data_IF_670159100327
#
_entry.id   IF_670159100327
#
_cell.length_a   1.000
_cell.length_b   1.000
_cell.length_c   1.000
_cell.angle_alpha   90.00
_cell.angle_beta   90.00
_cell.angle_gamma   90.00
#
_symmetry.space_group_name_H-M   'P 1'
#
loop_
_entity.id
_entity.type
_entity.pdbx_description
1 polymer ?
#
# COMPACT_ATOMS: atom_id res chain seq x y z
N UNK A 1 -3.07 79.05 -47.27
CA UNK A 1 -2.47 78.71 -45.75
C UNK A 1 -3.08 77.21 -45.74
N UNK A 2 -2.62 75.77 -45.66
CA UNK A 2 -2.94 74.70 -46.06
C UNK A 2 -2.89 73.90 -44.17
N UNK A 3 -4.15 73.38 -44.11
CA UNK A 3 -4.27 73.04 -42.65
C UNK A 3 -4.09 71.50 -42.56
N UNK A 4 -3.40 71.24 -42.21
CA UNK A 4 -2.90 69.34 -42.19
C UNK A 4 -3.54 68.82 -41.16
N UNK A 5 -4.44 68.29 -41.59
CA UNK A 5 -5.18 67.31 -40.33
C UNK A 5 -4.82 65.80 -40.13
N UNK A 6 -4.15 65.79 -38.92
CA UNK A 6 -3.49 64.65 -38.40
C UNK A 6 -4.61 63.60 -37.95
N UNK A 7 -4.14 62.38 -38.97
CA UNK A 7 -5.47 60.90 -38.19
C UNK A 7 -4.79 59.91 -37.59
N UNK A 8 -4.74 60.02 -36.35
CA UNK A 8 -4.45 59.42 -35.21
C UNK A 8 -5.39 57.73 -35.14
N UNK A 9 -4.45 57.17 -35.63
CA UNK A 9 -4.58 55.36 -35.47
C UNK A 9 -4.40 54.61 -34.28
N UNK A 10 -5.27 54.48 -33.37
CA UNK A 10 -5.48 53.81 -32.33
C UNK A 10 -5.23 52.47 -32.39
N UNK A 11 -3.83 51.61 -32.44
CA UNK A 11 -3.78 49.93 -32.37
C UNK A 11 -4.49 49.64 -31.37
N UNK A 12 -5.63 48.95 -31.24
CA UNK A 12 -6.10 48.17 -30.44
C UNK A 12 -5.34 46.34 -30.29
N UNK A 13 -4.34 46.65 -29.34
CA UNK A 13 -4.09 44.97 -29.22
C UNK A 13 -4.83 44.18 -27.84
N UNK A 14 -5.64 43.30 -28.75
CA UNK A 14 -6.52 42.02 -28.17
C UNK A 14 -5.68 41.36 -27.79
N UNK A 15 -5.43 41.47 -26.13
CA UNK A 15 -4.83 40.13 -25.47
C UNK A 15 -5.27 39.00 -25.28
N UNK A 16 -4.59 37.94 -26.15
CA UNK A 16 -5.69 36.70 -26.04
C UNK A 16 -4.99 36.29 -25.12
N UNK A 17 -5.70 35.81 -23.55
CA UNK A 17 -5.70 35.02 -22.91
C UNK A 17 -5.63 33.65 -22.58
N UNK A 18 -4.97 33.10 -22.95
CA UNK A 18 -4.57 31.56 -22.90
C UNK A 18 -5.25 31.31 -21.64
N UNK A 19 -5.96 31.24 -21.09
CA UNK A 19 -6.82 30.00 -20.12
C UNK A 19 -6.39 28.89 -19.96
N UNK A 20 -5.23 28.76 -19.76
CA UNK A 20 -4.55 26.66 -19.59
C UNK A 20 -5.71 26.30 -18.54
N UNK A 21 -6.19 25.72 -18.92
CA UNK A 21 -7.44 24.94 -18.03
C UNK A 21 -6.60 24.00 -17.12
N UNK A 22 -5.75 24.22 -16.31
CA UNK A 22 -4.98 23.29 -15.63
C UNK A 22 -6.07 22.27 -14.91
N UNK A 23 -6.26 21.12 -15.91
CA UNK A 23 -6.34 19.71 -15.86
C UNK A 23 -5.99 18.96 -14.18
N UNK A 24 -6.32 19.28 -13.49
CA UNK A 24 -5.75 18.29 -11.96
C UNK A 24 -6.50 17.12 -12.60
N UNK A 25 -5.14 16.61 -12.44
CA UNK A 25 -4.90 14.98 -12.82
C UNK A 25 -5.51 14.28 -11.29
N UNK A 26 -6.45 13.49 -11.25
CA UNK A 26 -7.25 12.98 -10.50
C UNK A 26 -6.33 12.22 -9.57
N UNK A 27 -6.34 13.01 -8.30
CA UNK A 27 -4.94 12.12 -7.41
C UNK A 27 -5.23 10.74 -7.11
N UNK A 28 -5.00 9.67 -6.99
CA UNK A 28 -5.20 8.33 -6.62
C UNK A 28 -5.34 8.67 -4.88
N UNK A 29 -6.21 8.45 -4.38
CA UNK A 29 -6.54 8.42 -3.11
C UNK A 29 -5.37 7.80 -2.30
N UNK A 30 -4.55 8.69 -1.61
CA UNK A 30 -3.42 8.23 -0.68
C UNK A 30 -3.65 7.26 0.07
N UNK A 31 -2.84 6.41 0.84
CA UNK A 31 -3.20 5.15 1.77
C UNK A 31 -2.99 5.77 3.07
N UNK A 32 -4.46 5.75 3.44
CA UNK A 32 -4.34 5.84 5.32
C UNK A 32 -3.50 5.23 6.35
N UNK A 33 -2.86 5.43 6.41
CA UNK A 33 -1.62 4.93 7.30
C UNK A 33 -2.58 4.38 8.62
N UNK A 34 -3.39 5.78 9.25
CA UNK A 34 -4.90 5.19 10.38
C UNK A 34 -5.18 4.50 10.25
N UNK A 35 -5.51 3.94 8.60
CA UNK A 35 -6.11 2.80 8.67
C UNK A 35 -5.98 1.51 9.48
N UNK A 36 -4.59 1.52 9.38
CA UNK A 36 -4.21 0.11 10.14
C UNK A 36 -4.93 0.21 11.64
N UNK A 37 -4.35 1.27 12.44
CA UNK A 37 -5.72 1.14 13.53
C UNK A 37 -6.97 0.48 13.63
N UNK A 38 -7.93 1.17 12.18
CA UNK A 38 -9.45 0.82 11.87
C UNK A 38 -9.71 -0.16 12.20
N UNK A 39 -8.70 -1.54 12.10
CA UNK A 39 -9.02 -2.77 12.30
C UNK A 39 -7.40 -3.45 13.32
N UNK A 40 -7.49 -3.83 14.28
CA UNK A 40 -6.17 -4.42 15.03
C UNK A 40 -5.66 -5.47 14.16
N UNK A 41 -6.29 -6.10 13.24
CA UNK A 41 -6.24 -7.25 12.90
C UNK A 41 -6.79 -7.72 11.17
N UNK A 42 -6.30 -7.62 10.54
CA UNK A 42 -6.46 -8.16 9.13
C UNK A 42 -5.95 -9.67 8.56
N UNK A 43 -7.24 -10.10 7.67
CA UNK A 43 -7.05 -11.86 7.21
C UNK A 43 -6.95 -11.20 5.67
N UNK A 44 -5.87 -12.44 5.40
CA UNK A 44 -5.75 -12.23 3.87
C UNK A 44 -6.77 -13.09 3.57
N UNK A 45 -7.42 -12.07 2.35
CA UNK A 45 -8.57 -12.63 1.72
C UNK A 45 -8.55 -13.21 -0.08
N UNK A 46 -7.39 -12.63 -0.64
CA UNK A 46 -6.89 -13.03 -2.02
C UNK A 46 -5.54 -12.75 -2.46
N UNK A 47 -4.83 -13.38 -2.59
CA UNK A 47 -3.74 -12.72 -3.58
C UNK A 47 -3.73 -13.20 -5.21
N UNK A 48 -3.19 -12.27 -5.94
CA UNK A 48 -2.65 -12.32 -7.67
C UNK A 48 -1.88 -12.06 -8.34
N UNK A 49 -1.42 -12.12 -8.98
CA UNK A 49 -0.31 -11.93 -9.73
C UNK A 49 -0.92 -10.29 -10.55
N UNK A 50 0.04 -9.88 -10.69
CA UNK A 50 0.29 -8.47 -11.79
C UNK A 50 -0.22 -8.73 -13.10
N UNK A 51 -1.18 -8.08 -13.35
CA UNK A 51 -2.17 -8.18 -14.95
C UNK A 51 -3.47 -9.39 -14.34
N UNK A 52 -3.82 -10.56 -13.36
CA UNK A 52 -4.56 -10.94 -13.37
C UNK A 52 -5.44 -11.00 -11.96
N UNK A 53 -5.84 -9.70 -11.96
CA UNK A 53 -6.80 -9.25 -10.65
C UNK A 53 -7.66 -10.41 -10.30
N UNK A 54 -8.48 -10.88 -11.13
CA UNK A 54 -9.94 -12.14 -11.15
C UNK A 54 -8.94 -13.57 -10.98
N UNK A 55 -8.06 -13.69 -10.52
CA UNK A 55 -7.63 -15.25 -9.99
C UNK A 55 -6.83 -15.39 -9.06
N UNK A 56 -7.44 -15.74 -7.55
CA UNK A 56 -7.23 -15.87 -6.79
C UNK A 56 -5.89 -17.23 -6.86
N UNK A 57 -4.81 -16.58 -6.37
CA UNK A 57 -3.56 -17.78 -6.31
C UNK A 57 -3.00 -18.31 -5.10
N UNK A 58 -3.73 -18.01 -3.44
CA UNK A 58 -3.16 -17.95 -2.34
C UNK A 58 -2.63 -19.24 -2.34
N UNK A 59 -3.06 -20.68 -2.46
CA UNK A 59 -2.38 -21.83 -2.28
C UNK A 59 -1.30 -22.06 -2.79
N UNK A 60 -0.60 -20.93 -3.81
CA UNK A 60 0.63 -20.74 -4.39
C UNK A 60 1.67 -19.46 -3.25
N UNK A 61 1.06 -19.37 -2.52
CA UNK A 61 1.87 -18.10 -1.69
C UNK A 61 1.83 -18.24 -0.03
N UNK A 62 1.11 -19.34 0.25
CA UNK A 62 0.90 -19.58 1.56
C UNK A 62 1.50 -18.87 2.67
N UNK A 63 3.01 -18.63 2.46
CA UNK A 63 3.85 -17.62 3.03
C UNK A 63 3.54 -15.76 3.09
N UNK A 64 2.51 -15.85 2.87
CA UNK A 64 1.72 -14.20 2.76
C UNK A 64 0.41 -14.18 3.13
N UNK A 65 0.03 -15.75 3.36
CA UNK A 65 -1.83 -15.74 3.73
C UNK A 65 -1.09 -16.26 5.39
N UNK A 66 -3.02 -15.64 5.79
CA UNK A 66 -2.79 -15.38 7.19
C UNK A 66 -3.30 -14.01 7.97
N UNK A 67 -3.26 -14.35 9.41
CA UNK A 67 -3.88 -13.15 9.86
C UNK A 67 -2.46 -11.89 10.13
N UNK A 68 -2.53 -10.70 9.98
CA UNK A 68 -2.19 -9.66 10.23
C UNK A 68 -2.45 -8.38 11.43
N UNK A 69 -1.28 -8.79 12.78
CA UNK A 69 -1.91 -7.92 13.36
C UNK A 69 -1.38 -5.93 13.33
N UNK A 70 -1.51 -5.30 13.57
CA UNK A 70 -0.57 -4.23 13.51
C UNK A 70 -1.25 -3.35 14.69
N UNK A 71 0.37 -2.83 15.67
CA UNK A 71 0.36 -1.69 16.56
C UNK A 71 1.01 -0.72 16.09
N UNK A 72 0.16 0.54 15.16
CA UNK A 72 0.92 1.97 14.88
C UNK A 72 1.92 3.00 16.06
N UNK A 73 0.70 2.51 17.47
CA UNK A 73 1.49 3.60 18.51
C UNK A 73 2.67 2.71 18.99
N UNK A 74 3.25 1.53 18.57
CA UNK A 74 4.54 0.93 18.80
C UNK A 74 5.34 0.61 18.35
N UNK A 75 5.31 0.54 16.45
CA UNK A 75 5.08 0.22 15.07
C UNK A 75 5.81 -0.82 15.09
N UNK A 76 4.70 -1.96 15.92
CA UNK A 76 4.51 -3.62 15.90
C UNK A 76 4.11 -4.10 15.33
N UNK A 77 4.36 -5.38 14.26
CA UNK A 77 3.46 -5.88 13.55
C UNK A 77 3.17 -7.89 13.93
N UNK A 78 2.69 -8.75 13.98
CA UNK A 78 3.27 -10.00 14.34
C UNK A 78 2.06 -10.38 13.17
N UNK A 79 1.90 -11.82 13.05
CA UNK A 79 1.30 -12.02 12.12
C UNK A 79 1.02 -13.86 12.38
N UNK A 80 0.02 -14.56 11.86
CA UNK A 80 -0.64 -15.55 12.72
C UNK A 80 -1.31 -16.41 11.62
N UNK A 81 -1.49 -17.66 11.88
CA UNK A 81 -2.20 -18.74 10.95
C UNK A 81 -3.71 -18.46 11.06
N UNK A 82 -4.03 -18.83 9.92
CA UNK A 82 -5.39 -17.93 9.88
C UNK A 82 -6.73 -19.31 10.25
N UNK A 83 -6.04 -20.51 10.22
CA UNK A 83 -6.95 -21.59 10.52
C UNK A 83 -6.64 -21.87 12.59
N UNK A 84 -5.92 -21.54 12.40
CA UNK A 84 -5.59 -22.14 14.20
C UNK A 84 -5.36 -20.28 14.69
N UNK A 85 -5.26 -19.45 14.65
CA UNK A 85 -4.69 -17.97 15.00
C UNK A 85 -3.63 -18.15 16.08
N UNK A 86 -2.62 -19.14 15.85
CA UNK A 86 -1.44 -19.08 16.70
C UNK A 86 -0.11 -18.24 15.88
N UNK A 87 0.27 -17.76 16.47
CA UNK A 87 1.58 -16.42 15.85
C UNK A 87 2.03 -17.47 15.30
N UNK A 88 3.12 -16.98 14.14
CA UNK A 88 4.18 -17.68 13.11
C UNK A 88 5.89 -17.01 13.73
N UNK A 89 5.37 -16.67 15.14
CA UNK A 89 6.51 -16.75 15.13
C UNK A 89 7.08 -17.63 16.98
N UNK A 90 7.50 -18.56 16.57
CA UNK A 90 7.66 -19.45 17.77
C UNK A 90 8.14 -18.81 19.27
N UNK A 91 8.89 -17.90 19.33
CA UNK A 91 9.50 -17.07 20.60
C UNK A 91 8.53 -15.68 20.61
N UNK A 92 7.71 -15.94 20.22
CA UNK A 92 6.70 -14.16 20.24
C UNK A 92 7.20 -13.33 20.08
N UNK A 93 6.34 -12.72 19.49
CA UNK A 93 6.48 -10.85 18.36
C UNK A 93 6.70 -11.38 17.01
N UNK A 94 6.89 -10.21 16.52
CA UNK A 94 7.06 -10.14 15.00
C UNK A 94 8.08 -9.33 14.41
N UNK A 95 7.76 -8.17 14.96
CA UNK A 95 8.79 -7.23 14.62
C UNK A 95 8.45 -5.79 14.27
N UNK A 96 9.29 -5.13 13.88
CA UNK A 96 9.19 -3.56 13.47
C UNK A 96 8.45 -3.38 12.38
N UNK A 97 7.30 -2.29 12.60
CA UNK A 97 7.49 -1.35 10.91
C UNK A 97 7.44 -0.09 10.80
N UNK A 98 7.56 -0.24 9.68
CA UNK A 98 7.74 1.54 8.87
C UNK A 98 6.71 1.57 7.49
N UNK A 99 6.41 3.18 7.69
CA UNK A 99 5.64 3.47 6.99
C UNK A 99 6.59 4.73 6.27
N UNK A 100 6.89 4.78 4.92
CA UNK A 100 7.77 6.11 4.29
C UNK A 100 7.16 7.06 4.18
N UNK A 101 7.36 8.55 4.50
CA UNK A 101 7.07 9.73 4.52
C UNK A 101 5.92 9.97 3.07
N UNK A 102 5.97 9.39 2.23
CA UNK A 102 4.93 9.48 0.89
C UNK A 102 3.67 8.24 0.88
N UNK A 103 3.68 7.54 2.46
CA UNK A 103 2.80 6.43 2.46
C UNK A 103 2.59 5.51 1.31
N UNK A 104 3.87 5.10 0.64
CA UNK A 104 3.23 3.86 -0.32
C UNK A 104 4.73 3.04 0.26
N UNK A 105 5.40 2.86 1.13
CA UNK A 105 6.44 2.32 1.41
C UNK A 105 6.01 1.69 2.70
N UNK A 106 6.13 0.63 2.50
CA UNK A 106 5.80 -0.51 4.01
C UNK A 106 7.09 -1.29 4.23
N UNK A 107 7.78 -1.02 5.16
CA UNK A 107 9.20 -1.93 5.66
C UNK A 107 8.89 -3.00 6.79
N UNK A 108 9.16 -4.10 6.69
CA UNK A 108 9.00 -5.00 7.94
C UNK A 108 10.04 -5.54 8.27
N UNK A 109 10.97 -5.08 9.42
CA UNK A 109 11.92 -5.56 10.21
C UNK A 109 11.69 -6.18 11.03
N UNK A 110 12.12 -7.86 11.28
CA UNK A 110 12.10 -8.97 12.09
C UNK A 110 12.30 -8.67 13.21
N UNK A 111 12.43 -9.11 14.34
CA UNK A 111 13.04 -9.08 15.54
C UNK A 111 13.91 -10.33 15.28
N UNK A 112 13.56 -11.49 15.12
CA UNK A 112 14.55 -12.71 15.44
C UNK A 112 14.62 -13.56 13.83
N UNK A 113 16.24 -13.96 13.55
CA UNK A 113 16.24 -14.70 12.94
C UNK A 113 17.26 -13.95 11.66
N UNK A 114 17.82 -14.20 10.78
CA UNK A 114 18.51 -13.49 9.70
C UNK A 114 17.69 -12.53 9.17
N UNK A 115 17.83 -11.61 9.49
CA UNK A 115 16.99 -10.09 9.44
C UNK A 115 17.26 -9.97 7.88
N UNK A 116 16.16 -10.09 7.57
CA UNK A 116 15.48 -10.12 6.13
C UNK A 116 14.41 -9.24 5.85
N UNK A 117 14.62 -7.90 5.89
CA UNK A 117 13.91 -6.63 5.56
C UNK A 117 13.07 -6.74 4.85
N UNK A 118 11.31 -6.74 4.76
CA UNK A 118 10.91 -7.05 3.95
C UNK A 118 10.86 -5.88 3.40
N UNK A 119 10.62 -5.52 2.05
CA UNK A 119 10.00 -4.21 1.44
C UNK A 119 8.62 -4.67 0.95
N UNK A 120 7.35 -3.74 1.18
CA UNK A 120 5.96 -3.90 0.02
C UNK A 120 5.84 -2.63 0.17
N UNK A 121 5.25 -2.17 -1.54
CA UNK A 121 4.06 -1.41 -1.47
C UNK A 121 2.93 -1.25 -1.24
N UNK A 122 2.53 -0.25 -0.85
CA UNK A 122 1.21 0.13 -0.18
C UNK A 122 0.53 0.40 -1.51
N UNK A 123 -0.94 -0.57 -1.82
CA UNK A 123 -1.29 -0.35 -2.91
C UNK A 123 -2.99 0.56 -2.63
N UNK A 124 -3.56 -0.18 -1.78
CA UNK A 124 -4.69 0.30 -0.83
C UNK A 124 -4.51 -0.03 0.40
N UNK A 125 -4.84 1.28 1.34
CA UNK A 125 -5.31 1.05 2.84
C UNK A 125 -6.44 2.26 2.90
N UNK A 126 -7.48 1.61 3.62
CA UNK A 126 -8.57 2.12 3.99
C UNK A 126 -9.33 1.01 5.27
N UNK A 127 -10.48 1.63 6.05
CA UNK A 127 -11.06 0.85 6.66
C UNK A 127 -11.63 -0.36 6.41
N UNK A 128 -11.61 -1.46 5.25
CA UNK A 128 -12.34 -1.84 4.58
C UNK A 128 -11.39 -2.72 4.16
N UNK A 129 -10.67 -2.29 3.25
CA UNK A 129 -9.17 -2.81 2.60
C UNK A 129 -7.41 -2.47 3.14
N UNK A 130 -6.92 -4.03 3.03
CA UNK A 130 -5.82 -3.46 3.32
C UNK A 130 -5.08 -4.24 1.95
N UNK A 131 -4.21 -3.88 1.15
CA UNK A 131 -3.72 -3.92 -0.05
C UNK A 131 -2.31 -3.81 -0.34
N UNK A 132 -0.85 -4.68 -0.23
CA UNK A 132 0.28 -4.19 -0.29
C UNK A 132 0.46 -5.15 -2.20
N UNK A 133 1.70 -4.63 -2.19
CA UNK A 133 2.36 -5.49 -3.82
C UNK A 133 3.87 -5.50 -3.20
N UNK A 134 4.83 -6.76 -3.86
CA UNK A 134 5.53 -6.93 -4.14
C UNK A 134 6.34 -8.01 -4.86
N UNK A 135 7.53 -8.18 -4.64
CA UNK A 135 8.21 -8.91 -5.69
C UNK A 135 8.12 -10.31 -5.09
N UNK A 136 8.42 -11.24 -5.68
CA UNK A 136 8.46 -12.90 -5.44
C UNK A 136 8.78 -13.59 -6.51
N UNK A 137 9.60 -14.83 -6.16
CA UNK A 137 9.62 -15.90 -6.82
C UNK A 137 8.57 -16.55 -6.94
N UNK A 138 7.91 -16.43 -8.51
CA UNK A 138 6.81 -17.26 -8.96
C UNK A 138 6.67 -18.42 -8.52
N UNK A 139 5.43 -18.68 -7.39
CA UNK A 139 4.85 -19.75 -6.91
C UNK A 139 6.18 -20.35 -5.49
N UNK A 140 6.40 -19.09 -4.91
CA UNK A 140 7.45 -19.19 -4.04
C UNK A 140 8.81 -19.94 -4.22
N UNK A 141 8.77 -20.33 -5.44
CA UNK A 141 10.04 -21.53 -5.69
C UNK A 141 11.45 -20.67 -6.11
N UNK A 142 12.65 -21.31 -5.34
CA UNK A 142 13.49 -20.18 -5.83
C UNK A 142 14.39 -20.69 -7.00
N UNK A 143 14.67 -19.59 -7.46
CA UNK A 143 15.25 -19.77 -9.56
C UNK A 143 14.36 -19.71 -10.42
N UNK A 144 12.81 -19.09 -10.04
CA UNK A 144 11.75 -18.78 -10.31
C UNK A 144 11.95 -17.30 -11.00
N UNK A 145 11.16 -16.85 -12.03
CA UNK A 145 11.58 -15.73 -12.52
C UNK A 145 10.70 -14.79 -11.61
N UNK A 146 10.73 -13.22 -10.60
CA UNK A 146 9.89 -12.82 -10.07
C UNK A 146 8.80 -12.59 -10.71
N UNK A 147 7.98 -12.41 -9.73
CA UNK A 147 6.84 -11.49 -10.77
C UNK A 147 5.92 -10.81 -9.19
N UNK A 148 5.22 -10.22 -9.42
CA UNK A 148 4.80 -8.82 -8.55
C UNK A 148 3.74 -9.62 -8.04
N UNK A 149 3.15 -9.69 -7.05
CA UNK A 149 1.91 -10.50 -6.50
C UNK A 149 0.90 -9.49 -5.63
N UNK A 150 -0.04 -9.07 -5.86
CA UNK A 150 -0.99 -8.07 -4.66
C UNK A 150 -1.55 -9.18 -3.48
N UNK A 151 -1.78 -8.60 -2.29
CA UNK A 151 -1.58 -9.83 -1.08
C UNK A 151 -2.77 -8.61 -0.87
N UNK A 152 -4.39 -8.90 -0.70
CA UNK A 152 -5.51 -8.67 -0.74
C UNK A 152 -6.18 -8.79 0.94
N UNK A 153 -6.66 -7.69 2.03
CA UNK A 153 -6.60 -8.37 3.14
C UNK A 153 -7.90 -7.34 3.30
N UNK A 154 -8.65 -7.72 4.29
CA UNK A 154 -9.83 -7.41 4.73
C UNK A 154 -9.55 -7.28 6.60
N UNK A 155 -10.78 -6.50 7.29
CA UNK A 155 -10.75 -6.51 8.45
C UNK A 155 -10.84 -8.03 9.11
N UNK A 156 -10.52 -8.43 10.28
CA UNK A 156 -10.68 -9.58 11.13
C UNK A 156 -10.81 -9.16 12.56
N UNK A 157 -12.15 -9.87 12.93
CA UNK A 157 -12.63 -10.06 14.33
C UNK A 157 -12.67 -11.30 14.93
N UNK A 158 -11.91 -11.87 14.36
CA UNK A 158 -11.94 -13.68 14.97
C UNK A 158 -11.04 -13.42 16.19
N UNK A 159 -11.13 -14.53 16.92
CA UNK A 159 -9.44 -15.19 18.14
C UNK A 159 -8.38 -15.48 17.11
N UNK A 160 -7.33 -14.70 17.89
CA UNK A 160 -5.81 -14.73 17.76
C UNK A 160 -5.52 -15.12 18.97
N UNK A 161 -4.37 -16.04 19.06
CA UNK A 161 -3.22 -16.25 20.36
C UNK A 161 -2.15 -15.73 20.08
N UNK A 162 -1.96 -14.28 20.73
CA UNK A 162 -0.87 -13.85 20.64
C UNK A 162 0.05 -13.92 21.73
N UNK A 163 1.33 -14.03 21.18
CA UNK A 163 2.29 -14.74 22.41
C UNK A 163 3.11 -13.49 22.61
N UNK A 164 2.11 -12.36 22.41
CA UNK A 164 3.00 -11.29 23.36
C UNK A 164 1.55 -10.96 24.57
N UNK A 165 0.42 -11.77 25.05
CA UNK A 165 -0.02 -11.75 26.11
C UNK A 165 0.37 -11.69 27.39
N UNK A 166 1.88 -12.18 28.23
CA UNK A 166 2.33 -12.65 28.98
C UNK A 166 3.30 -11.20 29.38
#
# INVERSE_FOLDING_TARGET
MKTLSSVLTGLCLIGLFNASESYATPTEPQPDVQALASSPQWLTTKVYIEGAPQVDVKANYPGVVGISMWDPQRNRYEFFHADTGLSKYADGGGGYFLVTGDQNTHILVPDVGPVKTVVRRLEKLDKNEFTYSREVPRDMVAGNPPVRIYVVHTPYIGPIKTALSN
#
